data_IF_989234375141
#
_entry.id   IF_989234375141
#
_cell.length_a   1.000
_cell.length_b   1.000
_cell.length_c   1.000
_cell.angle_alpha   90.00
_cell.angle_beta   90.00
_cell.angle_gamma   90.00
#
_symmetry.space_group_name_H-M   'P 1'
#
loop_
_entity.id
_entity.type
_entity.pdbx_description
1 polymer ?
#
# COMPACT_ATOMS: atom_id res chain seq x y z
N UNK A 1 3.22 9.56 9.76
CA UNK A 1 2.61 9.03 8.17
C UNK A 1 2.88 7.31 7.97
N UNK A 2 1.97 6.28 7.85
CA UNK A 2 2.10 5.06 7.51
C UNK A 2 2.86 5.31 6.38
N UNK A 3 3.87 3.87 6.28
CA UNK A 3 4.61 3.60 5.23
C UNK A 3 4.23 2.43 4.57
N UNK A 4 3.44 2.52 3.61
CA UNK A 4 3.00 1.29 3.32
C UNK A 4 3.69 0.58 1.59
N UNK A 5 4.17 -0.90 1.30
CA UNK A 5 4.48 -1.11 -0.07
C UNK A 5 3.50 -1.99 -0.44
N UNK A 6 3.18 -1.94 -2.01
CA UNK A 6 2.07 -2.85 -2.78
C UNK A 6 3.54 -3.47 -3.54
N UNK A 7 3.62 -5.02 -3.36
CA UNK A 7 4.55 -5.86 -3.93
C UNK A 7 4.20 -6.07 -5.65
N UNK A 8 5.44 -6.14 -6.29
CA UNK A 8 5.90 -5.78 -7.61
C UNK A 8 4.63 -6.61 -8.14
N UNK A 9 3.81 -6.44 -9.48
CA UNK A 9 3.11 -7.40 -10.11
C UNK A 9 3.92 -9.40 -10.24
N UNK A 10 4.73 -9.22 -11.09
CA UNK A 10 5.34 -9.99 -11.02
C UNK A 10 6.24 -10.75 -9.62
N UNK A 11 6.50 -12.18 -9.77
CA UNK A 11 7.30 -12.51 -8.69
C UNK A 11 9.02 -12.23 -9.38
N UNK A 12 9.54 -11.63 -8.30
CA UNK A 12 11.08 -11.43 -8.69
C UNK A 12 12.13 -12.41 -7.80
N UNK A 13 13.25 -12.64 -8.10
CA UNK A 13 14.35 -13.50 -7.49
C UNK A 13 14.91 -12.49 -6.19
N UNK A 14 14.89 -13.02 -5.31
CA UNK A 14 15.16 -12.45 -3.77
C UNK A 14 14.06 -11.70 -3.06
N UNK A 15 12.73 -11.89 -3.91
CA UNK A 15 11.82 -10.93 -3.41
C UNK A 15 11.24 -11.35 -1.35
N UNK A 16 11.46 -12.01 -0.96
CA UNK A 16 10.96 -12.64 0.60
C UNK A 16 12.15 -11.65 1.06
N UNK A 17 13.14 -11.94 0.68
CA UNK A 17 14.82 -11.16 1.29
C UNK A 17 14.05 -9.97 1.44
N UNK A 18 14.08 -9.25 0.10
CA UNK A 18 13.79 -7.57 0.41
C UNK A 18 12.46 -7.32 1.21
N UNK A 19 11.44 -8.09 1.28
CA UNK A 19 10.50 -8.37 2.20
C UNK A 19 10.86 -7.82 3.64
N UNK A 20 11.43 -8.93 4.47
CA UNK A 20 12.15 -9.06 5.25
C UNK A 20 13.10 -7.55 5.12
N UNK A 21 13.94 -6.92 4.59
CA UNK A 21 14.37 -5.79 4.30
C UNK A 21 13.72 -5.14 4.50
N UNK A 22 12.58 -4.47 3.68
CA UNK A 22 11.53 -3.42 4.14
C UNK A 22 11.12 -3.36 5.73
N UNK A 23 10.60 -4.42 5.90
CA UNK A 23 9.48 -4.57 7.00
C UNK A 23 11.05 -4.45 8.33
N UNK A 24 12.50 -4.71 8.45
CA UNK A 24 13.54 -4.10 9.21
C UNK A 24 13.70 -2.52 8.96
N UNK A 25 13.60 -1.87 7.60
CA UNK A 25 14.01 0.06 7.99
C UNK A 25 12.36 0.26 8.43
N UNK A 26 11.38 -0.54 8.94
CA UNK A 26 10.14 0.29 9.63
C UNK A 26 8.84 0.51 8.78
N UNK A 27 8.74 -0.46 7.61
CA UNK A 27 7.65 -0.57 7.01
C UNK A 27 6.52 -0.87 7.98
N UNK A 28 5.55 -0.05 7.56
CA UNK A 28 4.23 -0.39 9.04
C UNK A 28 3.08 -1.61 7.89
N UNK A 29 3.07 -1.82 6.97
CA UNK A 29 2.02 -2.82 6.03
C UNK A 29 2.36 -3.11 4.58
N UNK A 30 2.78 -4.52 4.11
CA UNK A 30 3.12 -4.89 3.04
C UNK A 30 1.52 -5.14 2.09
N UNK A 31 1.19 -4.74 1.36
CA UNK A 31 0.19 -5.33 0.25
C UNK A 31 0.45 -6.33 -0.50
N UNK A 32 0.23 -7.58 -0.50
CA UNK A 32 0.39 -8.68 -1.39
C UNK A 32 -0.38 -9.00 -2.53
N UNK A 33 -0.10 -8.44 -3.94
CA UNK A 33 -0.93 -8.34 -4.61
C UNK A 33 -0.11 -8.47 -6.00
N UNK A 34 -0.25 -10.21 -6.04
CA UNK A 34 -0.23 -11.00 -7.47
C UNK A 34 -1.19 -11.18 -8.27
N UNK A 35 -1.71 -10.26 -9.06
CA UNK A 35 -2.75 -10.49 -10.01
C UNK A 35 -2.85 -12.06 -11.09
N UNK A 36 -4.05 -12.70 -10.20
CA UNK A 36 -3.75 -13.77 -11.26
C UNK A 36 -3.04 -15.02 -10.65
N UNK A 37 -2.63 -14.79 -9.87
CA UNK A 37 -1.56 -15.80 -9.66
C UNK A 37 -1.86 -16.86 -8.42
N UNK A 38 -1.67 -18.06 -8.42
CA UNK A 38 -2.24 -19.16 -7.78
C UNK A 38 -2.49 -18.79 -6.16
N UNK A 39 -3.40 -19.88 -5.16
CA UNK A 39 -3.14 -19.67 -4.27
C UNK A 39 -1.56 -20.46 -3.56
N UNK A 40 -1.06 -20.99 -3.98
CA UNK A 40 0.00 -22.17 -4.15
C UNK A 40 1.05 -20.71 -4.41
N UNK A 41 1.06 -20.12 -5.30
CA UNK A 41 1.82 -18.85 -5.19
C UNK A 41 2.02 -17.78 -3.78
N UNK A 42 0.81 -17.38 -3.83
CA UNK A 42 0.86 -17.13 -2.58
C UNK A 42 1.20 -17.17 -1.20
N UNK A 43 0.72 -18.75 -0.82
CA UNK A 43 1.47 -19.64 -0.14
C UNK A 43 2.59 -19.84 0.12
N UNK A 44 3.58 -20.38 -1.09
CA UNK A 44 5.47 -20.31 -1.14
C UNK A 44 5.73 -18.99 -1.07
N UNK A 45 5.36 -17.85 -1.47
CA UNK A 45 6.14 -16.45 -1.24
C UNK A 45 5.68 -16.20 0.28
N UNK A 46 4.83 -16.16 0.78
CA UNK A 46 4.55 -16.07 2.27
C UNK A 46 4.93 -16.96 3.01
N UNK A 47 5.76 -18.39 2.94
CA UNK A 47 6.37 -19.10 3.82
C UNK A 47 7.68 -18.71 3.45
N UNK A 48 8.39 -18.19 2.79
CA UNK A 48 9.65 -17.44 2.91
C UNK A 48 9.68 -16.46 3.63
N UNK A 49 8.94 -15.70 3.74
CA UNK A 49 8.65 -14.32 4.35
C UNK A 49 8.92 -14.69 6.19
N UNK A 50 9.63 -14.39 7.13
CA UNK A 50 9.74 -14.61 8.36
C UNK A 50 8.33 -14.37 8.84
N UNK A 51 8.30 -14.95 10.05
CA UNK A 51 6.68 -15.35 10.59
C UNK A 51 6.07 -14.18 11.29
N UNK A 52 7.42 -13.25 11.59
CA UNK A 52 7.27 -11.88 12.77
C UNK A 52 6.17 -11.14 11.89
N UNK A 53 7.14 -11.45 10.40
CA UNK A 53 6.20 -10.34 9.43
C UNK A 53 4.97 -10.39 8.87
N UNK A 54 3.99 -11.56 9.45
CA UNK A 54 3.13 -11.74 8.70
C UNK A 54 1.58 -10.93 9.07
N UNK A 55 1.59 -10.66 10.34
CA UNK A 55 0.70 -9.82 11.16
C UNK A 55 0.91 -8.39 10.38
N UNK A 56 1.60 -7.88 9.64
CA UNK A 56 2.10 -6.74 8.95
C UNK A 56 1.46 -6.72 7.16
N UNK A 57 1.15 -7.97 7.18
CA UNK A 57 0.75 -8.46 5.78
C UNK A 57 -0.58 -8.26 5.28
N UNK A 58 -1.36 -7.33 3.81
CA UNK A 58 -3.15 -7.49 3.86
C UNK A 58 -2.41 -8.13 2.65
N UNK A 59 -3.44 -8.64 1.99
CA UNK A 59 -4.12 -9.72 0.82
C UNK A 59 -5.25 -8.72 -0.24
N UNK A 60 -4.98 -8.99 -1.56
CA UNK A 60 -5.61 -8.55 -2.06
C UNK A 60 -6.41 -9.76 -2.63
N UNK A 61 -6.20 -10.81 -3.04
CA UNK A 61 -6.44 -12.30 -3.20
C UNK A 61 -6.08 -13.50 -2.25
N UNK A 62 -7.11 -14.42 -2.80
CA UNK A 62 -6.80 -15.65 -1.90
C UNK A 62 -7.11 -15.36 -0.34
N UNK A 63 -7.95 -14.89 0.50
CA UNK A 63 -8.27 -14.37 1.53
C UNK A 63 -8.44 -15.34 2.74
N UNK A 64 -8.57 -16.83 2.32
CA UNK A 64 -8.59 -17.91 3.05
C UNK A 64 -7.32 -17.90 3.70
N UNK A 65 -5.49 -17.57 2.64
CA UNK A 65 -4.63 -17.55 3.48
C UNK A 65 -4.52 -16.60 5.15
N UNK A 66 -5.30 -15.57 4.90
CA UNK A 66 -5.53 -14.65 6.17
C UNK A 66 -5.51 -15.10 7.52
N UNK A 67 -6.47 -16.50 7.55
CA UNK A 67 -6.11 -17.09 8.90
C UNK A 67 -4.97 -18.44 9.02
N UNK A 68 -4.64 -18.72 7.99
CA UNK A 68 -3.38 -20.24 7.66
C UNK A 68 -2.15 -19.28 8.06
N UNK A 69 -1.53 -18.28 7.76
CA UNK A 69 -0.66 -17.42 8.42
C UNK A 69 -0.62 -16.21 9.44
N UNK A 70 -2.05 -15.96 9.76
CA UNK A 70 -2.31 -14.56 10.75
C UNK A 70 -2.03 -13.32 10.74
N UNK A 71 -2.17 -13.31 9.28
CA UNK A 71 -2.03 -11.75 8.16
C UNK A 71 -2.61 -10.64 9.29
N UNK A 72 -2.59 -9.85 8.77
CA UNK A 72 -3.42 -8.37 8.94
C UNK A 72 -4.56 -8.30 8.49
N UNK A 73 -4.68 -8.70 7.53
CA UNK A 73 -5.85 -7.72 6.59
C UNK A 73 -6.06 -8.20 5.27
N UNK A 74 -7.39 -7.92 4.74
CA UNK A 74 -7.67 -7.87 3.56
C UNK A 74 -7.93 -6.39 3.06
N UNK A 75 -8.09 -6.19 1.33
CA UNK A 75 -7.79 -5.20 0.65
C UNK A 75 -9.19 -5.55 -0.29
N UNK A 76 -10.25 -5.06 -0.49
CA UNK A 76 -10.94 -5.11 -1.58
C UNK A 76 -10.99 -4.83 -2.28
N UNK A 77 -11.28 -5.46 -3.68
CA UNK A 77 -10.93 -4.79 -4.95
C UNK A 77 -12.18 -5.61 -6.03
N UNK A 78 -12.23 -5.26 -7.29
CA UNK A 78 -13.27 -5.62 -8.06
C UNK A 78 -13.55 -6.95 -8.46
N UNK A 79 -12.20 -7.95 -8.06
CA UNK A 79 -12.30 -9.65 -8.14
C UNK A 79 -12.40 -9.89 -7.00
N UNK A 80 -12.76 -9.15 -5.86
CA UNK A 80 -12.68 -9.79 -4.48
C UNK A 80 -13.21 -8.37 -3.63
N UNK A 81 -14.48 -8.05 -3.67
CA UNK A 81 -15.63 -7.46 -3.17
C UNK A 81 -16.07 -7.80 -1.97
N UNK A 82 -16.02 -8.60 -1.75
CA UNK A 82 -16.58 -9.12 -0.48
C UNK A 82 -15.86 -9.57 0.66
N UNK A 83 -16.68 -9.03 2.07
CA UNK A 83 -15.37 -9.54 3.06
C UNK A 83 -16.06 -10.86 3.22
N UNK A 84 -15.12 -11.68 3.01
CA UNK A 84 -15.46 -13.27 4.10
C UNK A 84 -16.39 -13.03 4.58
N UNK A 85 -17.60 -14.43 5.27
CA UNK A 85 -18.37 -14.40 6.39
C UNK A 85 -17.23 -14.61 7.89
N UNK A 86 -17.58 -13.64 8.77
CA UNK A 86 -16.82 -13.99 9.80
C UNK A 86 -15.32 -13.09 10.13
N UNK A 87 -14.80 -13.17 8.72
CA UNK A 87 -13.68 -12.23 8.46
C UNK A 87 -13.42 -10.98 10.02
N UNK A 88 -12.26 -11.32 10.80
CA UNK A 88 -12.12 -10.21 12.04
C UNK A 88 -10.96 -9.20 11.55
N UNK A 89 -10.03 -9.06 10.57
CA UNK A 89 -8.89 -8.71 11.01
C UNK A 89 -9.40 -7.26 9.93
N UNK A 90 -8.04 -6.33 9.44
CA UNK A 90 -8.33 -5.41 9.10
C UNK A 90 -8.58 -5.34 7.84
N UNK A 91 -9.76 -4.40 7.34
CA UNK A 91 -10.41 -4.12 5.90
C UNK A 91 -9.91 -2.90 5.20
N UNK A 92 -9.22 -2.89 4.38
CA UNK A 92 -9.28 -1.67 3.28
C UNK A 92 -9.86 -1.62 1.66
N UNK A 93 -9.89 -0.78 1.17
CA UNK A 93 -10.13 -0.69 -0.41
C UNK A 93 -9.09 0.43 -0.88
N UNK A 94 -9.48 0.46 -1.70
CA UNK A 94 -8.92 1.45 -3.32
C UNK A 94 -10.63 2.81 -3.44
N UNK A 95 -9.68 3.67 -3.82
CA UNK A 95 -10.54 4.70 -4.02
C UNK A 95 -10.18 5.47 -5.34
N UNK A 96 -11.26 6.21 -6.13
CA UNK A 96 -10.47 6.67 -7.01
C UNK A 96 -11.14 8.18 -7.47
N UNK A 97 -11.93 8.89 -6.37
CA UNK A 97 -12.65 9.66 -6.48
C UNK A 97 -12.84 10.16 -4.60
N UNK A 98 -13.12 11.28 -4.57
CA UNK A 98 -13.51 12.04 -3.04
C UNK A 98 -14.80 11.61 -2.45
N UNK A 99 -15.65 11.23 -3.79
CA UNK A 99 -17.08 10.79 -2.90
C UNK A 99 -16.92 9.60 -2.69
N UNK A 100 -15.88 8.76 -3.45
CA UNK A 100 -16.09 6.78 -3.20
C UNK A 100 -15.12 7.04 -1.73
N UNK A 101 -14.38 8.05 -1.39
CA UNK A 101 -13.64 8.43 -0.40
C UNK A 101 -14.35 8.40 1.39
N UNK A 102 -15.77 9.41 0.93
CA UNK A 102 -16.65 9.33 2.00
C UNK A 102 -17.54 8.53 1.73
N UNK A 103 -17.69 7.68 0.99
CA UNK A 103 -18.89 6.31 0.75
C UNK A 103 -18.33 5.18 1.86
N UNK A 104 -16.84 5.13 1.38
CA UNK A 104 -16.38 3.94 1.97
C UNK A 104 -15.64 4.25 3.66
N UNK A 105 -15.16 5.32 4.42
CA UNK A 105 -14.30 5.39 5.62
C UNK A 105 -14.62 4.91 5.78
N UNK A 106 -16.34 4.98 6.57
CA UNK A 106 -16.80 4.45 8.10
C UNK A 106 -16.72 3.16 7.65
N UNK A 107 -16.35 2.15 6.17
CA UNK A 107 -16.80 0.90 6.53
C UNK A 107 -15.67 0.32 6.25
N UNK A 108 -14.00 0.94 6.35
CA UNK A 108 -12.60 0.55 6.09
C UNK A 108 -12.23 0.51 7.58
N UNK A 109 -11.08 0.11 7.60
CA UNK A 109 -10.00 0.52 8.63
C UNK A 109 -8.95 1.67 8.09
N UNK A 110 -8.87 1.92 6.69
CA UNK A 110 -8.44 2.79 5.69
C UNK A 110 -8.64 2.67 4.03
N UNK A 111 -8.23 3.53 3.61
CA UNK A 111 -8.64 3.69 1.97
C UNK A 111 -7.27 4.01 1.29
N UNK A 112 -6.83 3.61 0.30
CA UNK A 112 -6.42 4.32 -0.92
C UNK A 112 -6.70 5.29 -1.84
N UNK A 113 -6.27 6.59 -1.90
CA UNK A 113 -6.78 7.34 -3.33
C UNK A 113 -5.63 7.51 -3.59
N UNK A 114 -6.21 7.04 -5.62
CA UNK A 114 -5.01 7.24 -6.24
C UNK A 114 -6.06 7.14 -7.83
N UNK A 115 -5.07 7.89 -8.81
CA UNK A 115 -3.59 8.21 -8.59
C UNK A 115 -3.74 10.06 -8.27
N UNK A 116 -2.34 10.01 -7.11
CA UNK A 116 -1.84 11.53 -6.62
C UNK A 116 -1.35 12.21 -7.47
N UNK A 117 0.07 11.24 -8.20
CA UNK A 117 0.55 11.97 -8.86
C UNK A 117 0.91 11.72 -9.86
N UNK A 118 1.33 11.90 -11.35
CA UNK A 118 1.72 11.60 -12.48
C UNK A 118 2.44 10.15 -12.22
N UNK A 119 2.39 9.37 -12.94
CA UNK A 119 3.03 7.76 -12.57
C UNK A 119 4.44 8.85 -13.42
N UNK A 120 5.35 8.23 -13.04
CA UNK A 120 7.13 8.49 -13.01
C UNK A 120 6.75 7.15 -14.52
N UNK A 121 6.72 5.92 -14.52
CA UNK A 121 6.38 4.83 -15.16
C UNK A 121 5.58 4.62 -16.29
N UNK A 122 4.57 5.01 -16.73
CA UNK A 122 3.49 4.67 -16.93
C UNK A 122 3.05 6.24 -17.55
N UNK A 123 3.81 6.40 -18.92
CA UNK A 123 3.81 7.57 -20.03
C UNK A 123 1.91 7.33 -20.30
N UNK A 124 1.38 8.52 -19.50
CA UNK A 124 -0.25 9.13 -19.95
C UNK A 124 -1.30 8.93 -18.39
N UNK A 125 -0.47 8.60 -17.70
CA UNK A 125 -1.32 8.21 -16.23
C UNK A 125 -1.00 9.62 -15.39
N UNK A 126 -2.02 10.37 -15.39
CA UNK A 126 -2.21 11.97 -14.92
C UNK A 126 -2.44 11.51 -13.82
N UNK A 127 -2.10 12.30 -12.82
CA UNK A 127 -3.19 12.72 -11.26
C UNK A 127 -4.47 12.94 -11.40
N UNK A 128 -5.21 12.35 -11.01
CA UNK A 128 -7.00 12.61 -11.15
C UNK A 128 -6.98 14.43 -9.92
N UNK A 129 -6.01 14.53 -9.77
CA UNK A 129 -6.64 15.42 -8.51
C UNK A 129 -5.67 16.62 -8.19
N UNK A 130 -6.09 18.38 -8.61
CA UNK A 130 -5.61 19.25 -8.40
C UNK A 130 -5.00 19.33 -7.35
N UNK A 131 -3.82 19.68 -6.93
CA UNK A 131 -3.72 20.86 -5.52
C UNK A 131 -4.69 21.07 -4.52
N UNK A 132 -5.72 22.46 -5.45
CA UNK A 132 -6.47 23.27 -4.99
C UNK A 132 -7.68 22.00 -4.30
N UNK A 133 -7.37 21.27 -5.30
CA UNK A 133 -9.06 19.62 -5.04
C UNK A 133 -8.79 19.01 -3.66
N UNK A 134 -6.97 18.73 -3.61
CA UNK A 134 -6.84 18.07 -2.48
C UNK A 134 -6.39 18.92 -1.02
N UNK A 135 -6.28 20.18 -1.30
CA UNK A 135 -6.29 21.35 -0.23
C UNK A 135 -7.68 21.13 0.46
N UNK A 136 -8.47 21.14 -0.48
CA UNK A 136 -9.99 21.18 0.32
C UNK A 136 -10.16 20.40 0.78
N UNK A 137 -10.27 18.78 0.11
CA UNK A 137 -10.63 17.81 0.71
C UNK A 137 -10.06 17.44 2.08
N UNK A 138 -8.57 18.32 2.35
CA UNK A 138 -7.90 18.45 3.12
C UNK A 138 -8.61 19.13 4.73
N UNK A 139 -9.16 20.49 4.27
CA UNK A 139 -9.77 21.33 5.37
C UNK A 139 -11.02 20.61 5.60
N UNK A 140 -12.01 20.21 4.92
CA UNK A 140 -12.45 19.84 5.04
C UNK A 140 -12.56 18.36 5.70
N UNK A 141 -11.85 17.81 6.28
CA UNK A 141 -11.83 16.09 6.60
C UNK A 141 -11.99 15.13 6.14
N UNK A 142 -12.31 15.07 4.38
CA UNK A 142 -12.14 14.18 3.60
C UNK A 142 -10.94 13.37 3.65
N UNK A 143 -9.62 14.34 3.60
CA UNK A 143 -8.20 13.05 3.54
C UNK A 143 -7.99 13.80 5.18
N UNK A 144 -7.89 12.31 5.71
CA UNK A 144 -7.14 12.68 6.79
C UNK A 144 -6.05 10.79 7.18
N UNK A 145 -6.25 10.86 8.69
CA UNK A 145 -5.08 9.67 8.90
C UNK A 145 -5.80 8.26 8.42
N UNK A 146 -7.48 7.98 7.60
CA UNK A 146 -7.50 6.69 7.67
C UNK A 146 -6.76 7.02 5.82
N UNK A 147 -6.80 7.80 4.94
CA UNK A 147 -6.60 8.02 4.01
C UNK A 147 -5.41 7.72 3.38
N UNK A 148 -4.35 7.06 2.43
CA UNK A 148 -3.33 6.92 1.70
C UNK A 148 -3.40 7.43 0.93
N UNK A 149 -2.41 7.87 0.17
CA UNK A 149 -2.08 8.44 -0.81
C UNK A 149 -1.27 7.30 -1.75
N UNK A 150 -1.94 7.10 -3.20
CA UNK A 150 -0.97 6.05 -3.82
C UNK A 150 -0.81 6.70 -5.37
N UNK A 151 -0.39 6.25 -6.14
CA UNK A 151 0.06 6.36 -7.32
C UNK A 151 1.16 7.96 -7.35
N UNK A 152 2.48 7.77 -8.26
CA UNK A 152 3.47 8.78 -8.30
C UNK A 152 3.95 9.10 -7.48
N UNK A 153 3.85 8.12 -6.02
CA UNK A 153 4.42 8.75 -5.05
C UNK A 153 5.56 8.40 -4.60
N UNK A 154 6.57 9.21 -4.48
CA UNK A 154 8.19 9.03 -3.97
C UNK A 154 8.80 10.16 -2.49
N UNK A 155 10.38 9.75 -2.47
CA UNK A 155 10.09 10.42 -0.95
C UNK A 155 10.04 11.83 -1.61
N UNK A 156 10.35 12.64 -2.83
CA UNK A 156 10.40 14.09 -3.43
C UNK A 156 8.83 14.67 -3.17
N UNK A 157 8.03 13.57 -2.95
CA UNK A 157 6.50 14.57 -2.44
C UNK A 157 6.03 14.03 -1.51
N UNK A 158 6.97 13.85 -0.56
CA UNK A 158 6.34 13.25 1.21
C UNK A 158 5.95 14.44 1.84
N UNK A 159 6.59 15.72 1.40
CA UNK A 159 6.52 16.86 2.17
C UNK A 159 4.84 17.59 1.77
N UNK A 160 4.80 17.51 0.68
CA UNK A 160 3.46 17.57 0.03
C UNK A 160 2.16 16.53 0.81
N UNK A 161 2.46 15.65 0.69
CA UNK A 161 1.01 14.50 1.67
C UNK A 161 1.01 15.02 2.60
N UNK A 162 1.95 15.20 3.09
CA UNK A 162 1.63 15.81 5.03
C UNK A 162 1.14 17.03 4.56
N UNK A 163 1.34 17.99 3.69
CA UNK A 163 0.45 19.41 3.93
C UNK A 163 -1.26 19.18 3.54
N UNK A 164 -1.51 17.72 3.09
CA UNK A 164 -2.74 17.31 1.97
C UNK A 164 -2.97 16.63 3.33
N UNK A 165 -2.63 16.68 4.33
CA UNK A 165 -3.05 15.70 5.76
C UNK A 165 -3.23 14.07 5.89
N UNK A 166 -2.71 13.36 4.29
CA UNK A 166 -2.63 11.93 4.31
C UNK A 166 -2.53 11.29 5.29
N UNK A 167 -2.48 10.84 5.66
CA UNK A 167 -2.57 9.51 6.67
C UNK A 167 -1.33 8.38 6.69
N UNK A 168 -0.96 8.54 5.44
CA UNK A 168 0.29 7.43 4.59
C UNK A 168 0.31 7.69 3.46
N UNK A 169 1.28 6.84 3.03
CA UNK A 169 1.66 7.21 1.50
C UNK A 169 2.17 5.94 1.12
N UNK A 170 1.79 4.87 -0.09
CA UNK A 170 1.37 3.81 -0.37
C UNK A 170 2.66 3.87 -1.98
N UNK A 171 3.58 2.92 -2.15
CA UNK A 171 4.68 2.44 -2.62
C UNK A 171 4.61 1.57 -3.68
N UNK A 172 5.15 1.56 -5.14
CA UNK A 172 5.16 0.51 -5.61
C UNK A 172 6.34 0.25 -6.25
N UNK A 173 6.38 1.51 -7.26
CA UNK A 173 7.54 1.42 -8.65
C UNK A 173 8.81 1.87 -8.02
N UNK A 174 8.73 2.94 -7.16
CA UNK A 174 10.36 3.84 -6.66
C UNK A 174 10.60 2.56 -5.99
N UNK A 175 9.96 1.77 -5.10
CA UNK A 175 10.74 0.39 -4.26
C UNK A 175 11.33 -0.46 -4.61
N UNK A 176 10.50 -0.85 -5.88
CA UNK A 176 11.47 -2.07 -6.87
C UNK A 176 11.37 -2.17 -7.86
N UNK A 177 12.19 -0.68 -7.84
CA UNK A 177 13.23 -0.69 -9.13
C UNK A 177 14.23 -0.60 -8.52
N UNK A 178 14.08 -0.76 -7.36
CA UNK A 178 15.88 -0.20 -6.40
C UNK A 178 15.99 -1.82 -5.53
N UNK A 179 15.58 -2.50 -5.85
CA UNK A 179 15.83 -4.21 -4.69
C UNK A 179 16.88 -4.49 -4.98
N UNK A 180 18.06 -4.07 -6.89
CA UNK A 180 19.46 -4.36 -6.76
C UNK A 180 20.02 -3.33 -6.79
N UNK A 181 19.81 -1.97 -6.29
CA UNK A 181 20.65 -1.00 -5.79
C UNK A 181 21.66 -1.13 -4.60
N UNK A 182 22.58 -1.46 -5.06
CA UNK A 182 23.68 -1.47 -3.62
C UNK A 182 23.21 -0.19 -2.83
N UNK A 183 22.65 0.77 -2.84
CA UNK A 183 22.32 2.15 -1.79
C UNK A 183 21.33 1.65 -1.26
N UNK A 184 20.53 0.75 -1.69
CA UNK A 184 18.91 0.39 -1.46
C UNK A 184 18.84 0.70 0.16
N UNK A 185 19.02 0.47 1.41
CA UNK A 185 19.46 0.34 2.64
C UNK A 185 19.15 2.20 2.93
N UNK A 186 20.17 3.03 2.43
CA UNK A 186 20.73 4.01 2.86
C UNK A 186 18.95 4.79 2.25
N UNK A 187 18.44 4.67 1.26
CA UNK A 187 17.18 5.28 0.47
C UNK A 187 16.13 4.86 1.51
N UNK A 188 16.08 3.80 1.89
CA UNK A 188 15.13 3.42 3.03
C UNK A 188 15.16 4.11 4.25
N UNK A 189 15.91 4.07 4.96
CA UNK A 189 16.63 5.36 6.59
C UNK A 189 15.92 6.07 5.69
N UNK A 190 16.18 6.88 4.97
CA UNK A 190 15.78 8.60 4.08
C UNK A 190 14.33 8.21 4.07
N UNK A 191 13.64 7.38 3.51
CA UNK A 191 12.59 7.03 3.44
C UNK A 191 11.88 7.68 4.73
N UNK A 192 12.15 6.51 5.93
CA UNK A 192 11.33 5.92 7.02
C UNK A 192 11.54 7.77 7.62
N UNK A 193 12.62 8.26 7.72
CA UNK A 193 12.68 9.86 8.25
C UNK A 193 11.95 10.35 8.04
N UNK A 194 11.43 10.43 6.33
CA UNK A 194 10.70 11.15 6.00
C UNK A 194 9.14 11.22 5.90
N UNK A 195 8.75 10.25 6.12
CA UNK A 195 7.65 9.64 6.86
C UNK A 195 7.49 9.93 8.43
N UNK A 196 7.97 9.50 9.50
CA UNK A 196 8.00 9.68 10.42
C UNK A 196 6.99 11.34 10.59
#
# INVERSE_FOLDING_TARGET
MKWIVITSPDFLSGEAFFIDKLFRHGLDLLHLRKSGASVEDYRHLLSLIPECWHSRIVLHEHFELTSEFRLHGIHLNRRCSHVPEGFKGSISCSCHSLEEVVANKPLRNYLFLSPIFNSISKVGYEAAFSDSTLQQAAQDAIIDSKVIALGGVSSANIPQLKSWHFGGAAFLGDIWSRINDPRVDQYLDTLRQLLA
#
